data_IF_769113968738
#
_entry.id   IF_769113968738
#
_cell.length_a   1.000
_cell.length_b   1.000
_cell.length_c   1.000
_cell.angle_alpha   90.00
_cell.angle_beta   90.00
_cell.angle_gamma   90.00
#
_symmetry.space_group_name_H-M   'P 1'
#
loop_
_entity.id
_entity.type
_entity.pdbx_description
1 polymer ?
#
# COMPACT_ATOMS: atom_id res chain seq x y z
N UNK A 1 -22.64 -1.75 -4.72
CA UNK A 1 -21.69 -1.85 -5.94
C UNK A 1 -21.43 -3.56 -5.64
N UNK A 2 -21.46 -4.60 -6.79
CA UNK A 2 -21.16 -5.53 -6.48
C UNK A 2 -19.73 -5.82 -6.59
N UNK A 3 -19.09 -5.15 -6.86
CA UNK A 3 -17.40 -5.63 -7.24
C UNK A 3 -16.49 -4.92 -5.99
N UNK A 4 -17.12 -3.95 -4.99
CA UNK A 4 -16.71 -3.55 -4.04
C UNK A 4 -17.44 -4.38 -2.62
N UNK A 5 -16.43 -4.32 -1.51
CA UNK A 5 -16.52 -4.25 -0.29
C UNK A 5 -16.48 -2.93 0.65
N UNK A 6 -17.68 -2.73 1.02
CA UNK A 6 -17.75 -1.26 1.23
C UNK A 6 -18.30 -1.57 3.16
N UNK A 7 -17.30 -0.84 3.88
CA UNK A 7 -17.17 -0.94 5.68
C UNK A 7 -17.45 0.49 6.15
N UNK A 8 -18.81 0.42 6.51
CA UNK A 8 -18.79 1.89 7.49
C UNK A 8 -18.21 2.10 8.92
N UNK A 9 -18.03 3.31 9.61
CA UNK A 9 -17.27 3.55 10.90
C UNK A 9 -17.82 4.26 10.93
N UNK A 10 -18.45 5.39 11.94
CA UNK A 10 -18.92 6.51 12.10
C UNK A 10 -19.19 7.30 10.75
N UNK A 11 -18.73 8.26 10.40
CA UNK A 11 -19.26 9.20 8.90
C UNK A 11 -17.96 8.63 7.98
N UNK A 12 -17.04 7.70 7.97
CA UNK A 12 -16.35 7.26 7.26
C UNK A 12 -16.60 6.06 6.41
N UNK A 13 -16.20 5.77 5.26
CA UNK A 13 -16.82 4.60 4.36
C UNK A 13 -15.30 3.98 3.72
N UNK A 14 -14.88 2.95 4.11
CA UNK A 14 -13.75 2.06 3.31
C UNK A 14 -14.02 1.65 2.23
N UNK A 15 -13.73 1.92 1.01
CA UNK A 15 -13.94 0.53 -0.35
C UNK A 15 -12.82 -0.09 -0.13
N UNK A 16 -12.83 -1.35 -0.92
CA UNK A 16 -12.04 -2.44 -1.36
C UNK A 16 -12.88 -3.51 -2.47
N UNK A 17 -12.07 -3.29 -3.43
CA UNK A 17 -12.40 -4.39 -4.48
C UNK A 17 -12.27 -5.29 -3.98
N UNK A 18 -13.06 -6.63 -4.32
CA UNK A 18 -13.16 -7.85 -4.22
C UNK A 18 -12.27 -8.57 -5.14
N UNK A 19 -11.38 -9.36 -4.44
CA UNK A 19 -10.42 -10.54 -5.24
C UNK A 19 -11.23 -11.20 -6.28
N UNK A 20 -10.74 -11.40 -6.93
CA UNK A 20 -10.87 -12.21 -8.28
C UNK A 20 -12.77 -12.28 -8.81
N UNK A 21 -13.22 -10.92 -8.96
CA UNK A 21 -14.49 -11.24 -9.67
C UNK A 21 -13.81 -10.64 -11.15
N UNK A 22 -14.24 -11.30 -11.73
CA UNK A 22 -14.11 -11.25 -13.63
C UNK A 22 -14.86 -10.51 -13.69
N UNK A 23 -14.61 -8.88 -14.28
CA UNK A 23 -15.70 -8.37 -13.92
C UNK A 23 -17.20 -8.35 -15.27
N UNK A 24 -16.37 -9.59 -16.18
CA UNK A 24 -17.54 -10.47 -17.03
C UNK A 24 -18.61 -10.96 -16.20
N UNK A 25 -18.47 -11.56 -15.02
CA UNK A 25 -19.76 -12.01 -14.18
C UNK A 25 -20.43 -11.25 -13.42
N UNK A 26 -19.87 -10.23 -13.92
CA UNK A 26 -21.06 -9.18 -13.34
C UNK A 26 -21.72 -8.35 -14.42
N UNK A 27 -21.58 -9.59 -15.56
CA UNK A 27 -23.18 -8.60 -16.61
C UNK A 27 -22.64 -7.37 -17.06
N UNK A 28 -21.27 -6.86 -16.88
CA UNK A 28 -21.31 -5.46 -17.69
C UNK A 28 -20.61 -5.56 -18.68
N UNK A 29 -20.66 -4.71 -19.83
CA UNK A 29 -19.63 -5.34 -21.03
C UNK A 29 -18.47 -4.66 -21.00
N UNK A 30 -17.96 -5.00 -21.92
CA UNK A 30 -15.98 -4.22 -22.32
C UNK A 30 -16.04 -3.06 -22.06
N UNK A 31 -16.91 -2.20 -22.68
CA UNK A 31 -16.44 -0.48 -22.22
C UNK A 31 -16.16 -0.44 -20.47
N UNK A 32 -17.22 -1.36 -19.82
CA UNK A 32 -17.19 -0.69 -18.34
C UNK A 32 -15.65 -0.86 -17.39
N UNK A 33 -15.06 -1.87 -18.09
CA UNK A 33 -13.61 -2.19 -17.66
C UNK A 33 -12.73 -0.91 -18.58
N UNK A 34 -12.74 -0.27 -19.43
CA UNK A 34 -12.27 0.79 -19.93
C UNK A 34 -12.35 1.95 -18.95
N UNK A 35 -13.27 2.38 -18.56
CA UNK A 35 -14.01 3.62 -17.76
C UNK A 35 -13.81 3.14 -16.47
N UNK A 36 -13.55 1.92 -15.71
CA UNK A 36 -13.69 2.13 -14.53
C UNK A 36 -12.61 0.86 -14.30
N UNK A 37 -12.12 0.78 -14.52
CA UNK A 37 -10.75 -0.05 -14.33
C UNK A 37 -9.43 0.73 -13.79
N UNK A 38 -9.66 2.21 -13.66
CA UNK A 38 -8.52 3.13 -13.12
C UNK A 38 -9.29 3.30 -11.27
N UNK A 39 -10.60 3.48 -11.84
CA UNK A 39 -10.85 3.80 -10.20
C UNK A 39 -11.05 2.29 -9.49
N UNK A 40 -11.21 1.08 -10.03
CA UNK A 40 -11.28 0.25 -9.09
C UNK A 40 -10.16 -0.44 -8.90
N UNK A 41 -9.16 -0.14 -9.27
CA UNK A 41 -7.62 -0.22 -8.80
C UNK A 41 -7.07 0.52 -7.48
N UNK A 42 -7.79 2.30 -7.59
CA UNK A 42 -8.02 3.17 -6.52
C UNK A 42 -8.63 2.44 -5.04
N UNK A 43 -9.91 1.33 -5.42
CA UNK A 43 -10.18 0.82 -4.40
C UNK A 43 -9.66 -0.58 -3.57
N UNK A 44 -8.26 -0.18 -3.55
CA UNK A 44 -7.55 -0.84 -2.72
C UNK A 44 -8.07 -0.92 -0.85
N UNK A 45 -7.89 0.29 -0.44
CA UNK A 45 -8.48 0.38 0.80
C UNK A 45 -9.15 1.98 0.78
N UNK A 46 -9.06 2.85 -0.12
CA UNK A 46 -9.73 4.06 0.28
C UNK A 46 -10.51 4.68 1.15
N UNK A 47 -10.54 5.43 1.65
CA UNK A 47 -11.51 6.12 2.70
C UNK A 47 -11.81 7.36 2.51
N UNK A 48 -13.62 7.81 2.42
CA UNK A 48 -14.15 8.46 2.23
C UNK A 48 -14.54 8.91 3.68
N UNK A 49 -14.39 10.55 4.03
CA UNK A 49 -15.51 11.17 4.81
C UNK A 49 -16.53 11.64 4.19
N UNK A 50 -17.68 10.99 4.69
CA UNK A 50 -19.17 10.99 4.01
C UNK A 50 -19.50 12.29 4.92
N UNK A 51 -19.59 12.92 5.58
CA UNK A 51 -19.65 13.94 6.46
C UNK A 51 -18.71 15.57 5.74
N UNK A 52 -17.93 14.80 5.25
CA UNK A 52 -17.28 16.44 4.39
C UNK A 52 -17.13 16.07 2.70
N UNK A 53 -17.60 14.74 2.48
CA UNK A 53 -17.08 14.65 0.91
C UNK A 53 -15.73 14.37 0.45
N UNK A 54 -14.50 14.43 1.18
CA UNK A 54 -13.46 14.30 0.79
C UNK A 54 -12.72 12.88 0.77
N UNK A 55 -11.53 12.67 0.45
CA UNK A 55 -10.70 11.42 0.60
C UNK A 55 -9.95 11.41 1.94
N UNK A 56 -10.26 10.92 2.95
CA UNK A 56 -9.92 10.85 4.05
C UNK A 56 -8.30 9.93 4.03
N UNK A 57 -8.36 8.89 3.34
CA UNK A 57 -6.88 7.89 3.13
C UNK A 57 -7.34 7.73 2.07
N UNK A 58 -6.02 7.83 1.15
CA UNK A 58 -5.44 7.40 -0.20
C UNK A 58 -4.81 6.54 -0.55
N UNK A 59 -5.43 5.18 0.03
CA UNK A 59 -4.19 3.89 -0.41
C UNK A 59 -3.49 3.24 -1.99
N UNK A 60 -2.47 3.14 -1.92
CA UNK A 60 -2.18 2.55 -3.39
C UNK A 60 -3.27 2.46 -3.97
N UNK A 61 -2.64 2.60 -5.75
CA UNK A 61 -3.18 1.98 -6.29
C UNK A 61 -3.49 0.11 -6.54
N UNK A 62 -3.84 -0.82 -7.15
CA UNK A 62 -3.91 -1.65 -7.13
C UNK A 62 -2.57 -2.06 -8.47
N UNK A 63 -1.39 -2.47 -8.24
CA UNK A 63 -0.42 -2.79 -9.06
C UNK A 63 -0.48 -4.71 -9.19
N UNK A 64 0.17 -4.65 -10.63
CA UNK A 64 0.64 -6.43 -10.83
C UNK A 64 1.72 -7.09 -10.92
N UNK A 65 1.51 -8.11 -10.90
CA UNK A 65 2.85 -8.75 -10.98
C UNK A 65 3.39 -9.16 -12.59
N UNK A 66 4.81 -9.02 -11.94
CA UNK A 66 5.90 -9.05 -13.02
C UNK A 66 5.63 -10.22 -14.59
N UNK A 67 4.99 -9.49 -15.80
CA UNK A 67 4.44 -10.72 -16.49
C UNK A 67 3.23 -10.83 -16.51
N UNK A 68 2.24 -10.30 -15.87
CA UNK A 68 1.11 -10.68 -15.75
C UNK A 68 0.10 -10.41 -16.65
N UNK A 69 -1.20 -10.53 -16.54
CA UNK A 69 -1.86 -10.30 -18.28
C UNK A 69 -1.96 -9.43 -19.23
N UNK A 70 -1.95 -8.31 -18.41
CA UNK A 70 -2.39 -7.33 -18.82
C UNK A 70 -1.27 -6.19 -19.73
N UNK A 71 -1.51 -5.65 -21.01
CA UNK A 71 -0.01 -5.56 -21.46
C UNK A 71 1.16 -4.55 -20.88
N UNK A 72 0.01 -3.79 -19.96
CA UNK A 72 1.13 -2.86 -19.36
C UNK A 72 2.42 -3.94 -18.17
N UNK A 73 2.13 -4.63 -17.92
CA UNK A 73 2.48 -5.48 -16.98
C UNK A 73 3.75 -6.76 -17.42
N UNK A 74 3.34 -6.75 -18.92
CA UNK A 74 4.15 -7.95 -19.92
C UNK A 74 6.36 -7.24 -19.83
N UNK A 75 6.19 -8.25 -19.68
CA UNK A 75 8.17 -8.09 -19.30
C UNK A 75 8.25 -7.51 -20.13
N UNK A 76 8.55 -7.00 -21.42
CA UNK A 76 8.60 -6.49 -22.34
C UNK A 76 8.31 -5.07 -22.45
N UNK A 77 7.16 -4.49 -22.08
CA UNK A 77 6.83 -3.36 -21.39
C UNK A 77 7.48 -2.66 -20.11
N UNK A 78 7.71 -3.41 -19.01
CA UNK A 78 8.77 -3.69 -17.88
C UNK A 78 9.96 -3.33 -18.59
N UNK A 79 10.24 -4.00 -18.76
CA UNK A 79 11.92 -4.00 -19.50
C UNK A 79 12.08 -2.48 -20.04
N UNK A 80 11.03 -2.04 -21.25
CA UNK A 80 11.20 -0.67 -22.18
C UNK A 80 11.02 0.70 -21.13
N UNK A 81 10.26 0.40 -19.84
CA UNK A 81 9.82 1.46 -19.16
C UNK A 81 11.39 1.16 -17.98
N UNK A 82 11.56 0.28 -17.57
CA UNK A 82 12.84 0.64 -16.98
C UNK A 82 14.16 0.71 -17.61
N UNK A 83 14.36 0.60 -18.82
CA UNK A 83 15.40 1.17 -19.40
C UNK A 83 15.05 2.82 -19.58
N UNK A 84 14.17 3.20 -20.29
CA UNK A 84 13.53 4.63 -20.20
C UNK A 84 13.97 5.32 -18.83
N UNK A 85 13.32 4.76 -17.53
CA UNK A 85 13.77 5.53 -16.67
C UNK A 85 15.20 6.41 -16.20
N UNK A 86 16.15 5.33 -16.80
CA UNK A 86 17.21 6.13 -16.88
C UNK A 86 18.16 6.34 -14.83
N UNK A 87 17.45 5.04 -14.23
CA UNK A 87 18.48 5.14 -13.00
C UNK A 87 17.15 5.68 -11.84
N UNK A 88 16.00 5.86 -12.65
CA UNK A 88 15.23 6.56 -11.62
C UNK A 88 14.22 5.31 -11.30
N UNK A 89 14.51 4.53 -10.69
CA UNK A 89 13.96 3.51 -10.50
C UNK A 89 14.06 3.03 -9.05
N UNK A 90 13.20 2.07 -8.18
CA UNK A 90 13.52 1.43 -6.96
C UNK A 90 13.23 0.13 -7.06
N UNK A 91 13.73 -0.32 -6.62
CA UNK A 91 13.71 -2.34 -6.26
C UNK A 91 13.77 -2.63 -4.57
N UNK A 92 12.19 -2.47 -4.16
CA UNK A 92 12.37 -2.80 -2.65
C UNK A 92 12.21 -4.31 -2.65
N UNK A 93 12.09 -4.94 -1.28
CA UNK A 93 11.72 -6.23 -0.16
C UNK A 93 10.11 -5.85 -0.67
N UNK A 94 9.61 -7.09 -1.32
CA UNK A 94 7.77 -7.03 -0.50
C UNK A 94 7.99 -7.39 0.71
N UNK A 95 7.40 -7.07 1.73
CA UNK A 95 7.14 -7.37 2.85
C UNK A 95 5.72 -8.02 3.28
N UNK A 96 5.84 -9.17 3.82
CA UNK A 96 4.59 -9.87 3.94
C UNK A 96 4.19 -9.92 5.03
N UNK A 97 2.71 -9.04 5.67
CA UNK A 97 2.50 -8.72 6.74
C UNK A 97 1.04 -8.25 6.57
N UNK A 98 0.47 -7.14 7.32
CA UNK A 98 -0.71 -6.80 7.07
C UNK A 98 -0.72 -5.15 6.69
N UNK A 99 -1.18 -4.62 5.43
CA UNK A 99 -1.36 -3.46 4.87
C UNK A 99 -2.05 -2.78 5.95
N UNK A 100 -1.46 -1.57 6.61
CA UNK A 100 -2.43 -0.43 7.16
C UNK A 100 -1.68 0.93 6.82
N UNK A 101 -2.63 2.12 6.92
CA UNK A 101 -2.37 3.72 6.82
C UNK A 101 -3.08 4.09 7.39
N UNK A 102 -2.00 5.50 7.97
CA UNK A 102 -2.59 6.39 8.72
C UNK A 102 -2.44 7.76 8.11
N UNK A 103 -3.42 8.59 8.13
CA UNK A 103 -3.19 9.82 8.55
C UNK A 103 -3.40 11.01 9.68
N UNK A 104 -2.80 12.29 9.78
CA UNK A 104 -3.52 13.12 10.64
C UNK A 104 -4.68 13.53 10.11
N UNK A 105 -6.31 13.30 10.94
CA UNK A 105 -6.87 14.13 10.47
C UNK A 105 -6.90 15.91 11.37
N UNK A 106 -6.87 16.84 10.66
CA UNK A 106 -6.46 18.06 11.02
C UNK A 106 -7.62 18.72 11.92
N UNK A 107 -8.92 18.09 11.35
CA UNK A 107 -10.61 18.74 11.40
C UNK A 107 -10.61 18.16 13.31
N UNK A 108 -10.34 17.12 13.29
CA UNK A 108 -10.93 16.31 14.35
C UNK A 108 -9.68 16.22 15.34
N UNK A 109 -8.51 16.29 15.12
CA UNK A 109 -7.37 16.61 16.04
C UNK A 109 -6.89 15.28 16.43
N UNK A 110 -6.86 14.58 15.40
CA UNK A 110 -6.42 12.88 15.69
C UNK A 110 -5.85 12.36 13.86
N UNK A 111 -5.23 10.66 14.95
CA UNK A 111 -4.54 10.08 13.90
C UNK A 111 -5.77 9.41 13.25
N UNK A 112 -6.15 9.17 12.16
CA UNK A 112 -7.40 8.43 11.39
C UNK A 112 -6.44 7.27 10.99
N UNK A 113 -6.71 5.81 10.48
CA UNK A 113 -6.29 5.04 10.33
C UNK A 113 -6.91 3.72 10.06
N UNK A 114 -6.91 2.88 8.64
CA UNK A 114 -7.06 1.42 8.85
C UNK A 114 -6.31 0.67 8.16
N UNK A 115 -6.87 -0.69 8.40
CA UNK A 115 -6.31 -1.73 7.73
C UNK A 115 -7.06 -2.01 6.19
N UNK A 116 -6.53 -3.29 5.15
CA UNK A 116 -7.19 -3.64 4.38
C UNK A 116 -8.57 -3.89 4.19
N UNK A 117 -9.53 -3.89 5.15
CA UNK A 117 -10.50 -3.86 5.40
C UNK A 117 -11.13 -3.53 6.89
N UNK A 118 -10.18 -2.67 7.31
CA UNK A 118 -10.79 -2.73 8.65
C UNK A 118 -10.63 -0.90 9.26
N UNK A 119 -11.79 0.00 9.35
CA UNK A 119 -11.43 0.82 10.17
C UNK A 119 -11.88 1.00 11.39
N UNK A 120 -12.18 0.74 12.29
CA UNK A 120 -12.73 0.19 13.58
C UNK A 120 -11.38 -0.33 14.40
N UNK A 121 -10.33 0.36 14.74
CA UNK A 121 -9.45 -0.64 15.44
C UNK A 121 -9.85 -1.61 16.51
N UNK A 122 -10.98 -1.44 17.64
CA UNK A 122 -11.57 -1.96 18.41
C UNK A 122 -12.23 -3.46 17.70
N UNK A 123 -12.38 -3.66 16.77
CA UNK A 123 -13.08 -4.60 15.89
C UNK A 123 -11.81 -5.39 14.99
N UNK A 124 -10.70 -4.89 14.94
CA UNK A 124 -9.46 -5.39 14.23
C UNK A 124 -8.10 -5.08 15.37
N UNK A 125 -7.89 -6.72 15.59
CA UNK A 125 -6.70 -6.85 16.26
C UNK A 125 -5.74 -6.31 16.16
N UNK A 126 -5.12 -6.34 14.33
CA UNK A 126 -4.03 -6.48 13.85
C UNK A 126 -3.94 -4.71 13.63
N UNK A 127 -5.06 -4.41 13.12
CA UNK A 127 -5.05 -2.50 13.62
C UNK A 127 -5.23 -1.89 14.38
N UNK A 128 -5.33 -2.63 15.68
CA UNK A 128 -5.24 -1.98 17.04
C UNK A 128 -3.52 -2.08 17.74
N UNK A 129 -2.82 -3.27 17.55
CA UNK A 129 -1.68 -3.70 17.39
C UNK A 129 -0.66 -2.39 16.90
N UNK A 130 -1.20 -2.17 14.98
CA UNK A 130 -0.73 -1.24 14.76
C UNK A 130 -0.30 -0.11 15.01
N UNK A 131 -1.76 0.78 15.76
CA UNK A 131 -1.74 2.10 16.82
C UNK A 131 -0.95 1.82 17.86
N UNK A 132 -1.07 0.83 18.10
CA UNK A 132 0.45 0.25 19.83
C UNK A 132 1.38 0.68 18.86
N UNK A 133 1.78 0.63 18.01
CA UNK A 133 3.38 0.54 17.27
C UNK A 133 3.61 2.22 16.65
N UNK A 134 2.60 2.73 16.86
CA UNK A 134 2.95 4.21 16.09
C UNK A 134 3.71 4.89 17.58
N UNK A 135 5.25 5.57 17.02
CA UNK A 135 5.89 6.31 18.19
C UNK A 135 5.69 7.67 17.92
N UNK A 136 6.10 7.91 18.46
CA UNK A 136 6.24 9.90 18.31
C UNK A 136 6.84 10.15 17.34
N UNK A 137 7.45 9.94 16.47
CA UNK A 137 7.91 10.24 15.44
C UNK A 137 6.99 10.08 13.93
N UNK A 138 6.28 8.69 14.27
CA UNK A 138 5.25 8.51 13.05
C UNK A 138 4.07 9.68 13.21
N UNK A 139 3.93 9.76 14.77
CA UNK A 139 3.23 11.34 14.82
C UNK A 139 3.75 12.35 14.32
N UNK A 140 4.68 12.67 14.63
CA UNK A 140 5.29 13.85 14.31
C UNK A 140 4.92 13.88 12.68
N UNK A 141 5.22 13.32 11.88
CA UNK A 141 5.71 12.94 10.41
C UNK A 141 4.13 13.10 10.17
N UNK A 142 3.31 12.21 10.60
CA UNK A 142 1.51 12.82 10.08
C UNK A 142 0.99 14.00 10.25
N UNK A 143 1.47 15.16 11.41
CA UNK A 143 0.90 16.54 11.75
C UNK A 143 1.82 17.47 10.71
N UNK A 144 3.13 17.04 10.53
CA UNK A 144 3.97 17.58 9.69
C UNK A 144 3.42 17.65 8.11
N UNK A 145 2.92 16.48 7.94
CA UNK A 145 2.27 16.19 6.73
C UNK A 145 0.92 16.05 6.83
N UNK A 146 -0.08 16.87 6.85
CA UNK A 146 -1.42 16.31 7.23
C UNK A 146 -2.72 15.83 5.88
N UNK A 147 -1.60 16.11 4.54
CA UNK A 147 -2.52 15.85 3.32
C UNK A 147 -1.83 14.43 2.87
N UNK A 148 -1.31 13.72 3.39
CA UNK A 148 -0.42 12.53 3.17
C UNK A 148 -0.97 11.07 3.98
N UNK A 149 -1.37 10.44 3.28
CA UNK A 149 -1.57 9.03 3.40
C UNK A 149 0.04 8.24 3.40
N UNK A 150 0.14 7.94 5.18
CA UNK A 150 1.49 6.89 4.78
C UNK A 150 1.13 5.60 4.91
N UNK A 151 1.46 4.73 4.51
CA UNK A 151 1.28 3.51 3.84
C UNK A 151 2.43 2.60 4.61
N UNK A 152 2.06 1.85 5.66
CA UNK A 152 2.94 0.51 6.23
C UNK A 152 2.67 -0.43 5.34
N UNK A 153 3.58 -1.38 5.99
CA UNK A 153 3.26 -3.26 6.31
C UNK A 153 3.50 -3.01 7.83
N UNK A 154 2.27 -3.75 8.19
CA UNK A 154 2.58 -4.48 9.70
C UNK A 154 2.93 -5.38 9.88
N UNK A 155 4.30 -5.51 10.09
CA UNK A 155 5.05 -7.16 10.30
C UNK A 155 5.10 -7.36 12.19
N UNK A 156 4.89 -8.94 12.19
CA UNK A 156 4.20 -9.01 13.43
C UNK A 156 4.65 -10.75 13.30
N UNK A 157 5.70 -11.53 14.63
CA UNK A 157 5.51 -12.59 14.45
C UNK A 157 4.02 -13.78 15.00
N UNK A 158 3.23 -12.78 15.62
CA UNK A 158 1.62 -12.65 15.81
C UNK A 158 1.01 -12.81 14.65
N UNK A 159 1.46 -12.05 13.79
CA UNK A 159 0.76 -12.42 12.35
C UNK A 159 1.47 -12.58 11.35
N UNK A 160 1.52 -14.12 11.57
CA UNK A 160 2.67 -14.49 10.64
C UNK A 160 1.85 -15.01 9.05
N UNK A 161 1.83 -14.51 7.72
CA UNK A 161 1.27 -15.01 6.77
C UNK A 161 1.87 -16.08 6.07
N UNK A 162 3.33 -15.69 5.13
CA UNK A 162 3.94 -16.90 4.44
C UNK A 162 5.56 -16.61 5.31
N UNK A 163 5.93 -15.61 5.07
CA UNK A 163 7.08 -15.52 5.92
C UNK A 163 7.26 -15.25 7.28
N UNK A 164 8.27 -15.52 8.07
CA UNK A 164 8.40 -16.08 9.21
C UNK A 164 9.19 -14.87 9.89
N UNK A 165 8.60 -13.69 10.69
CA UNK A 165 9.25 -12.38 11.17
C UNK A 165 9.39 -12.72 12.60
N UNK A 166 10.88 -12.61 13.15
CA UNK A 166 10.92 -12.91 14.67
C UNK A 166 10.87 -11.29 15.37
N UNK A 167 10.48 -11.42 16.53
CA UNK A 167 10.27 -10.21 17.26
C UNK A 167 11.51 -9.22 17.16
N UNK A 168 12.82 -9.21 16.48
CA UNK A 168 13.26 -7.86 16.79
C UNK A 168 12.85 -7.17 15.10
N UNK A 169 11.99 -8.09 14.31
CA UNK A 169 11.62 -7.63 12.52
C UNK A 169 10.25 -6.72 13.29
N UNK A 170 9.49 -6.91 14.10
CA UNK A 170 8.21 -6.37 14.44
C UNK A 170 8.35 -5.10 14.54
N UNK A 171 7.08 -4.30 13.71
CA UNK A 171 7.01 -2.59 13.42
C UNK A 171 6.20 -2.62 12.18
N UNK A 172 6.30 -1.19 12.04
CA UNK A 172 5.34 -0.60 10.67
C UNK A 172 6.48 -0.45 10.29
N UNK A 173 6.61 -0.94 8.77
CA UNK A 173 7.40 -1.04 7.95
C UNK A 173 6.90 0.23 6.55
N UNK A 174 7.58 1.67 6.52
CA UNK A 174 6.65 2.68 5.26
C UNK A 174 7.26 1.65 4.40
N UNK A 175 6.09 2.19 3.53
CA UNK A 175 6.05 2.25 2.22
C UNK A 175 6.12 2.84 1.11
N UNK A 176 5.01 3.67 1.12
CA UNK A 176 4.35 4.56 0.20
C UNK A 176 4.07 5.73 1.52
N UNK A 177 4.04 7.01 0.73
CA UNK A 177 2.94 7.89 0.75
C UNK A 177 2.30 8.65 -0.66
N UNK A 178 0.90 8.90 -0.28
CA UNK A 178 -0.09 9.46 -1.10
C UNK A 178 -0.75 10.49 -0.95
N UNK A 179 -1.21 11.40 -1.30
CA UNK A 179 -1.84 12.54 -1.12
C UNK A 179 -2.89 12.72 -1.61
N UNK A 180 -4.05 13.35 -0.51
CA UNK A 180 -5.53 12.80 -0.65
C UNK A 180 -6.01 13.77 -1.32
N UNK A 181 -5.63 14.91 -1.67
CA UNK A 181 -6.03 15.99 -2.56
C UNK A 181 -5.68 15.96 -3.98
N UNK A 182 -4.62 15.27 -4.66
CA UNK A 182 -4.31 15.07 -6.06
C UNK A 182 -3.66 13.36 -6.34
N UNK A 183 -3.82 13.18 -5.60
CA UNK A 183 -3.19 11.12 -5.43
C UNK A 183 -1.91 11.35 -5.84
N UNK A 184 -1.17 12.18 -5.77
CA UNK A 184 0.20 12.10 -6.00
C UNK A 184 1.14 10.97 -4.72
N UNK A 185 2.15 10.23 -5.39
CA UNK A 185 3.04 9.88 -4.85
C UNK A 185 4.60 10.09 -4.28
N UNK A 186 5.24 10.35 -3.00
CA UNK A 186 6.35 10.60 -2.49
C UNK A 186 7.48 9.47 -3.43
N UNK A 187 8.38 9.86 -4.00
CA UNK A 187 9.69 8.77 -4.35
C UNK A 187 10.06 8.09 -3.17
N UNK A 188 10.72 7.02 -3.34
CA UNK A 188 11.29 5.96 -2.87
C UNK A 188 12.40 6.57 -1.83
N UNK A 189 13.18 7.96 -2.55
CA UNK A 189 13.98 8.80 -1.66
C UNK A 189 13.49 9.88 -0.93
N UNK A 190 12.57 10.41 -1.01
CA UNK A 190 11.52 11.10 -0.15
C UNK A 190 11.01 10.99 1.13
N UNK A 191 10.62 9.47 1.23
CA UNK A 191 10.36 8.66 1.80
C UNK A 191 11.57 8.21 3.00
N UNK A 192 12.31 7.47 1.97
CA UNK A 192 14.08 7.25 2.90
C UNK A 192 14.33 8.48 3.65
N UNK A 193 14.28 9.93 3.23
CA UNK A 193 14.60 10.86 3.77
C UNK A 193 13.75 11.38 5.27
N UNK A 194 12.48 11.18 4.99
CA UNK A 194 11.40 10.99 5.96
C UNK A 194 11.69 9.55 7.07
N UNK A 195 12.08 8.91 6.69
CA UNK A 195 11.89 7.88 7.41
C UNK A 195 12.83 7.92 8.54
N UNK A 196 14.34 7.97 8.15
CA UNK A 196 15.85 8.40 8.84
C UNK A 196 15.07 9.91 9.48
N UNK A 197 14.74 11.17 9.24
CA UNK A 197 14.89 12.42 9.74
C UNK A 197 13.29 11.91 11.32
N UNK A 198 12.48 10.92 10.94
CA UNK A 198 11.06 10.72 11.84
C UNK A 198 11.54 9.56 13.16
N UNK A 199 12.71 8.83 12.15
CA UNK A 199 13.20 7.53 13.02
C UNK A 199 12.17 6.32 12.62
N UNK A 200 11.89 6.14 11.78
CA UNK A 200 10.69 5.45 11.34
C UNK A 200 11.33 3.85 10.44
N UNK A 201 10.78 2.89 10.81
CA UNK A 201 11.25 1.88 9.88
C UNK A 201 10.32 1.76 8.45
N UNK A 202 11.73 1.32 7.20
CA UNK A 202 11.40 1.56 5.74
C UNK A 202 11.15 0.23 5.26
N UNK A 203 10.87 -0.04 4.39
CA UNK A 203 11.33 -1.50 3.32
C UNK A 203 12.74 -0.96 2.61
N UNK A 204 13.34 -1.68 2.73
CA UNK A 204 14.83 -1.57 2.34
C UNK A 204 15.05 -1.42 0.77
N UNK A 205 15.96 -0.52 -0.02
CA UNK A 205 16.08 -1.24 -1.82
C UNK A 205 16.79 -2.58 -1.45
N UNK A 206 16.58 -3.30 -2.11
CA UNK A 206 17.55 -4.67 -2.40
C UNK A 206 18.29 -4.63 -3.42
N UNK A 207 17.84 -4.10 -4.77
CA UNK A 207 18.67 -4.64 -5.80
C UNK A 207 18.67 -3.39 -6.42
N UNK A 208 20.04 -3.25 -7.29
CA UNK A 208 20.45 -2.09 -8.12
C UNK A 208 20.00 -2.18 -9.70
N UNK A 209 19.64 -3.56 -10.41
CA UNK A 209 19.21 -3.59 -11.17
C UNK A 209 17.67 -4.74 -11.70
N UNK A 210 16.91 -4.50 -12.46
CA UNK A 210 15.86 -5.45 -12.82
C UNK A 210 16.66 -7.00 -12.99
N UNK A 211 17.22 -7.15 -13.57
CA UNK A 211 18.39 -8.67 -14.01
C UNK A 211 18.91 -8.97 -13.10
N UNK A 212 19.53 -8.52 -11.73
CA UNK A 212 19.88 -9.04 -10.37
C UNK A 212 18.89 -9.80 -9.77
N UNK A 213 17.69 -8.72 -9.75
CA UNK A 213 16.42 -9.24 -9.24
C UNK A 213 15.93 -10.83 -9.84
N UNK A 214 15.29 -10.14 -11.06
CA UNK A 214 15.28 -11.74 -11.83
C UNK A 214 15.62 -12.67 -11.80
N UNK A 215 17.40 -12.40 -11.53
CA UNK A 215 18.06 -13.65 -11.59
C UNK A 215 18.00 -14.57 -10.08
N UNK A 216 17.32 -13.97 -9.54
CA UNK A 216 17.28 -14.26 -7.86
C UNK A 216 15.90 -14.90 -7.36
N UNK A 217 14.96 -15.04 -8.64
CA UNK A 217 13.66 -15.50 -8.67
C UNK A 217 13.81 -16.62 -8.63
N UNK A 218 13.12 -17.52 -7.54
CA UNK A 218 13.08 -19.03 -7.16
C UNK A 218 14.29 -19.92 -6.51
N UNK A 219 15.10 -18.88 -5.99
CA UNK A 219 16.47 -18.80 -5.35
C UNK A 219 15.86 -18.89 -3.83
N UNK A 220 14.74 -18.43 -2.95
CA UNK A 220 14.20 -18.49 -1.89
C UNK A 220 12.90 -19.34 -2.19
N UNK A 221 12.82 -19.86 -1.16
CA UNK A 221 11.37 -20.73 -0.57
C UNK A 221 10.21 -19.58 -0.14
N UNK A 222 9.08 -19.69 -0.51
CA UNK A 222 7.92 -18.84 -0.10
C UNK A 222 7.99 -18.58 1.31
N UNK A 223 8.71 -19.50 2.56
CA UNK A 223 8.79 -19.10 3.30
C UNK A 223 10.16 -18.13 4.21
N UNK A 224 11.24 -17.81 3.50
CA UNK A 224 11.76 -17.37 3.64
C UNK A 224 11.62 -15.73 2.93
N UNK A 225 10.94 -15.34 1.30
CA UNK A 225 10.59 -14.27 0.86
C UNK A 225 9.38 -14.24 0.25
N UNK A 226 8.62 -13.55 0.50
CA UNK A 226 7.82 -13.04 -0.91
C UNK A 226 8.11 -13.00 -2.33
N UNK A 227 9.06 -11.73 -2.14
CA UNK A 227 9.70 -11.32 -3.29
C UNK A 227 9.95 -9.73 -3.65
N UNK A 228 9.72 -9.02 -4.42
CA UNK A 228 9.92 -7.59 -4.45
C UNK A 228 8.60 -7.00 -5.46
N UNK A 229 9.17 -5.69 -4.87
CA UNK A 229 8.33 -4.34 -5.66
C UNK A 229 9.43 -3.69 -6.72
N UNK A 230 8.89 -3.56 -7.58
CA UNK A 230 9.43 -2.34 -8.73
C UNK A 230 8.97 -1.75 -8.96
N UNK A 231 9.00 -0.05 -8.92
CA UNK A 231 8.46 0.87 -8.54
C UNK A 231 9.62 1.72 -10.00
N UNK A 232 8.53 1.95 -10.69
CA UNK A 232 9.51 2.80 -12.31
C UNK A 232 8.78 4.05 -12.80
#
# INVERSE_FOLDING_TARGET
FKALDVTCYSHYALFKYKGYIELGDLGYGSNFFEIYNGLYRECRSIVFDLKNDTIELASLSKFKNYNEDEDSWKADNIWKKYDNASGNFYITNKMDGSYQQYRYDVREDEIIGSGSSALDRNESWRLSEGYSLLTDGHKRMFKDFPDWTFIFEYISPKNPIVVKYTKEQEGLYLLAARNVNDGSEMTFSELKGKASWYSIKITENYADSLSEVLSQTGKYTSDEKEGWVLDI
#
